data_IF_545270451578
#
_entry.id   IF_545270451578
#
_cell.length_a   1.000
_cell.length_b   1.000
_cell.length_c   1.000
_cell.angle_alpha   90.00
_cell.angle_beta   90.00
_cell.angle_gamma   90.00
#
_symmetry.space_group_name_H-M   'P 1'
#
loop_
_entity.id
_entity.type
_entity.pdbx_description
1 polymer ?
#
# COMPACT_ATOMS: atom_id res chain seq x y z
N UNK A 1 7.20 -8.48 26.64
CA UNK A 1 6.80 -7.98 25.26
C UNK A 1 6.21 -9.21 24.06
N UNK A 2 4.67 -8.80 23.39
CA UNK A 2 4.68 -9.91 22.36
C UNK A 2 5.67 -10.15 21.19
N UNK A 3 5.58 -10.70 19.95
CA UNK A 3 6.45 -10.61 18.76
C UNK A 3 5.62 -9.89 18.08
N UNK A 4 6.67 -9.05 17.25
CA UNK A 4 5.92 -8.58 15.90
C UNK A 4 6.61 -8.54 14.88
N UNK A 5 6.45 -9.55 14.02
CA UNK A 5 6.87 -9.76 12.53
C UNK A 5 6.89 -8.73 11.86
N UNK A 6 5.47 -7.85 11.80
CA UNK A 6 5.54 -6.54 10.55
C UNK A 6 6.86 -5.52 11.32
N UNK A 7 7.05 -5.38 12.64
CA UNK A 7 8.09 -4.66 13.40
C UNK A 7 9.51 -5.75 12.92
N UNK A 8 9.53 -6.47 12.48
CA UNK A 8 10.84 -7.39 11.89
C UNK A 8 10.89 -7.00 10.79
N UNK A 9 10.01 -7.10 9.99
CA UNK A 9 10.00 -6.90 8.43
C UNK A 9 10.47 -5.18 8.65
N UNK A 10 10.09 -4.25 9.39
CA UNK A 10 10.93 -3.03 8.83
C UNK A 10 12.06 -2.47 9.38
N UNK A 11 12.70 -3.45 10.45
CA UNK A 11 13.94 -3.71 11.23
C UNK A 11 14.99 -4.60 10.18
N UNK A 12 14.51 -5.41 9.45
CA UNK A 12 15.59 -6.42 8.26
C UNK A 12 15.81 -5.52 7.10
N UNK A 13 15.40 -4.55 6.48
CA UNK A 13 15.60 -3.94 5.71
C UNK A 13 15.04 -2.11 5.58
N UNK A 14 15.97 -1.41 6.82
CA UNK A 14 15.88 -0.13 6.84
C UNK A 14 16.12 0.83 5.60
N UNK A 15 17.44 0.18 4.81
CA UNK A 15 17.81 1.05 3.79
C UNK A 15 17.07 1.20 2.50
N UNK A 16 16.18 -0.04 2.18
CA UNK A 16 15.38 -0.34 1.35
C UNK A 16 14.37 0.39 1.79
N UNK A 17 13.69 0.12 2.93
CA UNK A 17 12.46 0.59 3.66
C UNK A 17 12.57 2.68 3.07
N UNK A 18 13.71 2.92 4.00
CA UNK A 18 14.16 4.70 3.16
C UNK A 18 13.92 5.05 2.15
N UNK A 19 14.77 3.82 1.04
CA UNK A 19 14.66 4.47 -0.52
C UNK A 19 12.94 4.32 -0.85
N UNK A 20 12.01 3.51 -0.65
CA UNK A 20 10.95 3.09 -1.09
C UNK A 20 10.07 4.42 -0.33
N UNK A 21 10.52 5.21 0.49
CA UNK A 21 9.58 6.06 1.82
C UNK A 21 10.14 7.72 1.52
N UNK A 22 11.37 7.73 0.97
CA UNK A 22 12.01 9.07 1.28
C UNK A 22 12.57 9.72 -0.31
N UNK A 23 11.80 9.18 -1.28
CA UNK A 23 12.64 9.72 -3.21
C UNK A 23 12.37 11.30 -2.99
N UNK A 24 13.06 11.48 -4.41
CA UNK A 24 12.86 13.18 -4.26
C UNK A 24 12.45 13.64 -5.10
N UNK A 25 11.08 12.40 -5.65
CA UNK A 25 9.59 13.02 -5.94
C UNK A 25 9.05 13.29 -4.70
N UNK A 26 8.58 12.96 -3.73
CA UNK A 26 8.19 13.07 -2.56
C UNK A 26 8.62 14.27 -1.77
N UNK A 27 10.41 14.61 -2.03
CA UNK A 27 10.73 15.63 -1.21
C UNK A 27 10.38 16.42 -2.17
N UNK A 28 10.32 16.89 -3.58
CA UNK A 28 9.65 17.78 -4.52
C UNK A 28 8.78 18.13 -4.20
N UNK A 29 7.13 17.11 -4.14
CA UNK A 29 6.12 17.24 -3.78
C UNK A 29 5.79 18.19 -2.29
N UNK A 30 6.50 17.72 -0.94
CA UNK A 30 6.44 18.12 0.06
C UNK A 30 6.92 19.81 -0.08
N UNK A 31 7.74 20.09 -0.99
CA UNK A 31 8.56 21.39 -0.98
C UNK A 31 7.68 22.23 -2.20
N UNK A 32 6.44 21.59 -2.65
CA UNK A 32 5.81 22.60 -3.47
C UNK A 32 6.01 22.65 -4.95
N UNK A 33 7.42 21.68 -5.06
CA UNK A 33 7.90 22.08 -6.07
C UNK A 33 7.61 20.88 -7.50
N UNK A 34 7.23 20.15 -7.05
CA UNK A 34 6.50 18.76 -8.18
C UNK A 34 5.18 19.35 -9.25
N UNK A 35 5.95 19.41 -10.86
CA UNK A 35 4.89 20.07 -11.72
C UNK A 35 3.73 19.40 -11.86
N UNK A 36 2.98 19.82 -12.30
CA UNK A 36 1.33 19.50 -12.83
C UNK A 36 1.61 18.21 -13.89
N UNK A 37 2.37 18.34 -14.61
CA UNK A 37 3.08 17.01 -15.29
C UNK A 37 3.59 16.08 -14.80
N UNK A 38 4.65 16.01 -13.84
CA UNK A 38 5.37 15.25 -12.87
C UNK A 38 4.74 14.66 -12.09
N UNK A 39 3.61 15.15 -11.23
CA UNK A 39 2.62 15.18 -10.19
C UNK A 39 1.36 13.76 -11.30
N UNK A 40 1.30 14.42 -12.23
CA UNK A 40 -0.29 14.29 -13.16
C UNK A 40 0.40 12.97 -13.43
N UNK A 41 1.69 12.63 -14.21
CA UNK A 41 2.32 11.37 -14.58
C UNK A 41 2.52 10.18 -13.35
N UNK A 42 2.56 10.49 -12.16
CA UNK A 42 2.21 9.65 -11.21
C UNK A 42 1.58 9.21 -10.70
N UNK A 43 0.35 10.36 -10.95
CA UNK A 43 -1.61 10.09 -10.74
C UNK A 43 -1.99 8.77 -11.43
N UNK A 44 -1.27 9.20 -12.86
CA UNK A 44 -2.49 8.47 -13.97
C UNK A 44 -1.60 7.14 -13.64
N UNK A 45 -0.43 6.77 -13.25
CA UNK A 45 0.45 5.21 -12.61
C UNK A 45 -0.83 4.56 -11.67
N UNK A 46 -1.17 6.18 -10.84
CA UNK A 46 -1.62 5.44 -9.70
C UNK A 46 -3.20 5.00 -9.48
N UNK A 47 -3.19 5.69 -11.11
CA UNK A 47 -4.62 4.98 -10.96
C UNK A 47 -5.43 3.45 -11.62
N UNK A 48 -4.51 3.17 -12.15
CA UNK A 48 -3.86 2.14 -13.01
C UNK A 48 -3.41 1.10 -11.74
N UNK A 49 -2.66 1.54 -11.11
CA UNK A 49 -2.55 0.69 -10.04
C UNK A 49 -3.43 0.15 -9.06
N UNK A 50 -4.48 0.99 -8.92
CA UNK A 50 -6.00 0.98 -7.50
C UNK A 50 -6.29 -0.42 -8.64
N UNK A 51 -6.01 -0.42 -9.40
CA UNK A 51 -7.24 -1.48 -10.31
C UNK A 51 -6.62 -2.65 -10.20
N UNK A 52 -5.00 -2.97 -10.32
CA UNK A 52 -4.08 -3.89 -10.12
C UNK A 52 -4.43 -4.53 -8.64
N UNK A 53 -4.33 -3.47 -7.63
CA UNK A 53 -5.05 -3.50 -6.33
C UNK A 53 -6.14 -4.18 -5.71
N UNK A 54 -6.87 -3.71 -6.74
CA UNK A 54 -8.88 -4.46 -6.48
C UNK A 54 -8.29 -5.64 -6.81
N UNK A 55 -7.84 -6.33 -8.03
CA UNK A 55 -7.89 -7.34 -8.17
C UNK A 55 -7.02 -8.79 -7.50
N UNK A 56 -5.48 -8.08 -6.95
CA UNK A 56 -5.35 -8.88 -6.11
C UNK A 56 -5.94 -8.76 -4.53
N UNK A 57 -6.60 -8.22 -3.77
CA UNK A 57 -7.73 -8.03 -3.25
C UNK A 57 -8.75 -9.06 -3.51
N UNK A 58 -9.43 -9.47 -5.04
CA UNK A 58 -9.90 -10.09 -4.90
C UNK A 58 -9.79 -11.60 -5.18
N UNK A 59 -8.21 -11.94 -5.68
CA UNK A 59 -7.71 -13.21 -5.62
C UNK A 59 -7.71 -13.60 -3.91
N UNK A 60 -6.93 -12.49 -2.99
CA UNK A 60 -7.38 -12.61 -1.63
C UNK A 60 -8.42 -13.22 -0.67
N UNK A 61 -9.68 -12.39 -0.85
CA UNK A 61 -10.58 -12.80 -0.54
C UNK A 61 -11.18 -14.14 -1.14
N UNK A 62 -10.66 -14.67 -2.68
CA UNK A 62 -11.31 -15.76 -2.99
C UNK A 62 -10.91 -17.16 -2.43
N UNK A 63 -9.62 -17.01 -1.44
CA UNK A 63 -9.17 -18.25 -0.76
C UNK A 63 -9.32 -18.13 0.72
N UNK A 64 -10.27 -16.96 1.20
CA UNK A 64 -9.67 -16.78 2.65
C UNK A 64 -11.14 -17.83 3.12
N UNK A 65 -10.80 -18.76 4.27
CA UNK A 65 -11.14 -19.65 4.30
C UNK A 65 -11.52 -19.66 6.10
N UNK A 66 -13.45 -19.04 5.74
CA UNK A 66 -14.11 -18.79 7.30
C UNK A 66 -14.65 -19.71 7.96
N UNK A 67 -15.02 -19.62 9.34
CA UNK A 67 -15.28 -20.64 10.31
C UNK A 67 -17.06 -21.54 9.68
N UNK A 68 -17.07 -22.69 9.69
CA UNK A 68 -18.57 -22.72 9.64
C UNK A 68 -19.29 -22.61 10.49
N UNK A 69 -19.00 -22.38 11.42
CA UNK A 69 -19.55 -22.25 12.92
C UNK A 69 -19.18 -21.16 13.69
N UNK A 70 -20.47 -20.22 14.10
CA UNK A 70 -20.50 -19.25 14.59
C UNK A 70 -20.46 -19.34 16.24
N UNK A 71 -19.41 -18.79 17.56
CA UNK A 71 -19.45 -18.87 18.57
C UNK A 71 -19.96 -17.72 19.44
N UNK A 72 -20.86 -17.41 19.87
CA UNK A 72 -20.96 -15.85 20.48
C UNK A 72 -20.40 -15.31 20.93
N UNK A 73 -19.48 -14.56 21.43
CA UNK A 73 -18.42 -14.01 22.03
C UNK A 73 -17.00 -14.35 22.54
N UNK A 74 -16.69 -15.59 21.22
CA UNK A 74 -15.09 -15.55 21.04
C UNK A 74 -14.49 -14.87 20.30
N UNK A 75 -13.39 -14.60 19.99
CA UNK A 75 -12.74 -13.62 19.31
C UNK A 75 -13.11 -14.30 17.54
N UNK A 76 -13.27 -13.40 16.25
CA UNK A 76 -13.47 -13.86 15.13
C UNK A 76 -12.44 -13.78 14.10
N UNK A 77 -11.07 -14.17 14.94
CA UNK A 77 -10.06 -15.18 14.25
C UNK A 77 -9.68 -13.78 13.03
N UNK A 78 -8.61 -14.56 12.79
CA UNK A 78 -7.54 -13.54 12.01
C UNK A 78 -8.24 -13.62 10.68
N UNK A 79 -8.96 -14.95 9.96
CA UNK A 79 -9.41 -14.56 8.76
C UNK A 79 -10.42 -13.87 8.49
N UNK A 80 -11.47 -13.72 9.61
CA UNK A 80 -12.54 -13.03 9.62
C UNK A 80 -11.92 -11.47 9.73
N UNK A 81 -11.19 -10.83 10.57
CA UNK A 81 -10.71 -9.45 10.61
C UNK A 81 -10.06 -9.33 9.38
N UNK A 82 -9.61 -10.13 8.96
CA UNK A 82 -8.92 -9.85 7.26
C UNK A 82 -10.08 -9.71 6.58
N UNK A 83 -10.89 -10.55 6.37
CA UNK A 83 -11.84 -9.82 5.63
C UNK A 83 -12.91 -8.68 5.59
N UNK A 84 -13.36 -8.12 6.80
CA UNK A 84 -13.53 -7.17 7.40
C UNK A 84 -12.40 -5.54 6.90
N UNK A 85 -10.68 -5.66 6.88
CA UNK A 85 -10.32 -5.10 6.51
C UNK A 85 -10.54 -4.83 5.15
N UNK A 86 -10.21 -6.17 4.22
CA UNK A 86 -10.48 -6.58 2.70
C UNK A 86 -11.65 -5.23 2.38
N UNK A 87 -12.34 -5.56 3.01
CA UNK A 87 -14.00 -4.88 2.59
C UNK A 87 -13.96 -4.04 2.93
N UNK A 88 -13.25 -2.69 3.63
CA UNK A 88 -13.14 -1.46 4.19
C UNK A 88 -11.94 -1.22 2.94
N UNK A 89 -10.79 -1.77 2.45
CA UNK A 89 -9.96 -1.32 1.56
C UNK A 89 -10.44 -1.20 0.52
N UNK A 90 -11.25 -1.92 -0.32
CA UNK A 90 -11.79 -2.19 -1.91
C UNK A 90 -12.81 -0.67 -1.85
N UNK A 91 -13.96 -0.16 -0.32
CA UNK A 91 -14.70 0.46 -0.23
C UNK A 91 -13.45 1.78 -0.29
N UNK A 92 -12.46 2.23 0.49
CA UNK A 92 -11.90 2.95 0.73
C UNK A 92 -10.71 3.88 -0.79
N UNK A 93 -9.95 2.32 -1.41
CA UNK A 93 -9.23 2.73 -2.70
C UNK A 93 -10.10 3.06 -3.56
N UNK A 94 -11.89 2.57 -3.69
CA UNK A 94 -12.59 3.16 -4.52
C UNK A 94 -13.27 4.79 -4.37
N UNK A 95 -12.89 4.89 -3.01
CA UNK A 95 -13.54 6.33 -2.59
C UNK A 95 -12.12 7.26 -3.12
N UNK A 96 -10.81 7.14 -3.14
CA UNK A 96 -10.15 7.46 -2.83
C UNK A 96 -9.76 7.78 -4.31
N UNK A 97 -9.63 6.68 -5.48
CA UNK A 97 -9.71 6.62 -7.03
C UNK A 97 -10.61 8.25 -7.73
N UNK A 98 -11.85 8.23 -6.82
CA UNK A 98 -12.88 9.09 -7.45
C UNK A 98 -12.10 10.76 -6.85
N UNK A 99 -12.03 10.60 -5.39
CA UNK A 99 -11.70 11.84 -4.66
C UNK A 99 -10.61 12.33 -5.80
N UNK A 100 -9.39 12.02 -6.26
CA UNK A 100 -7.89 12.41 -6.77
C UNK A 100 -8.37 12.27 -8.20
N UNK A 101 -9.14 12.22 -9.21
CA UNK A 101 -9.53 12.22 -10.26
C UNK A 101 -10.31 13.33 -10.44
N UNK A 102 -11.47 13.90 -9.18
CA UNK A 102 -11.70 15.03 -9.17
C UNK A 102 -10.98 16.22 -8.93
N UNK A 103 -10.02 16.14 -7.73
CA UNK A 103 -9.04 17.25 -7.24
C UNK A 103 -8.57 17.34 -8.51
N UNK A 104 -7.57 16.12 -9.16
CA UNK A 104 -7.00 16.64 -10.20
C UNK A 104 -7.39 17.20 -11.36
N UNK A 105 -8.81 16.98 -11.53
CA UNK A 105 -9.14 17.89 -12.55
C UNK A 105 -9.60 19.50 -11.96
N UNK A 106 -9.83 19.54 -10.82
CA UNK A 106 -10.23 21.12 -10.29
C UNK A 106 -8.39 21.46 -10.63
N UNK A 107 -7.64 21.59 -10.56
CA UNK A 107 -6.24 21.91 -10.57
C UNK A 107 -5.43 21.75 -11.46
N UNK A 108 -6.59 21.54 -12.83
CA UNK A 108 -6.29 21.57 -13.79
C UNK A 108 -4.88 20.34 -14.36
N UNK A 109 -4.62 19.28 -13.33
CA UNK A 109 -3.87 17.92 -14.15
C UNK A 109 -4.39 16.88 -14.44
N UNK A 110 -3.43 16.53 -15.20
CA UNK A 110 -3.81 15.39 -16.46
C UNK A 110 -3.37 14.18 -15.87
N UNK A 111 -4.37 13.18 -15.73
CA UNK A 111 -4.10 12.07 -14.81
C UNK A 111 -4.44 10.56 -15.82
N UNK A 112 -4.10 10.90 -17.03
CA UNK A 112 -3.77 9.71 -18.39
C UNK A 112 -2.91 9.46 -19.17
N UNK A 113 -2.58 8.28 -18.52
CA UNK A 113 -1.21 8.08 -19.97
C UNK A 113 -2.03 7.78 -21.53
N UNK A 114 -0.93 7.99 -22.44
CA UNK A 114 -1.93 7.46 -23.58
C UNK A 114 -2.23 6.39 -23.79
N UNK A 115 -2.85 6.07 -24.55
CA UNK A 115 -3.62 4.60 -25.07
C UNK A 115 -3.39 4.34 -26.22
N UNK A 116 -2.93 2.92 -26.59
CA UNK A 116 -3.39 2.77 -28.15
C UNK A 116 -4.64 2.86 -28.49
N UNK A 117 -4.83 2.14 -29.92
CA UNK A 117 -6.17 1.84 -30.44
C UNK A 117 -7.55 1.17 -29.75
N UNK A 118 -6.92 0.49 -29.09
CA UNK A 118 -7.74 -0.57 -27.75
C UNK A 118 -7.99 -0.11 -26.95
N UNK A 119 -7.56 1.55 -26.43
CA UNK A 119 -7.82 2.04 -25.44
C UNK A 119 -6.76 1.82 -24.24
N UNK A 120 -6.08 0.31 -24.24
CA UNK A 120 -5.06 0.19 -23.56
C UNK A 120 -3.62 0.77 -23.65
N UNK A 121 -3.24 0.82 -22.07
CA UNK A 121 -1.80 2.07 -22.19
C UNK A 121 -0.69 0.53 -22.41
N UNK A 122 0.21 1.33 -23.12
CA UNK A 122 1.58 0.78 -23.05
C UNK A 122 1.82 0.43 -22.41
N UNK A 123 2.82 -0.81 -21.90
CA UNK A 123 2.99 -1.49 -20.76
C UNK A 123 4.90 -0.12 -20.50
N UNK A 124 5.44 0.26 -22.18
CA UNK A 124 6.37 0.76 -22.03
C UNK A 124 6.33 2.49 -21.27
N UNK A 125 4.87 2.81 -21.62
CA UNK A 125 4.83 4.13 -20.63
C UNK A 125 4.48 4.13 -19.62
N UNK A 126 4.08 2.98 -18.70
CA UNK A 126 4.31 2.75 -17.52
C UNK A 126 5.18 2.73 -16.71
N UNK A 127 5.09 3.72 -15.38
CA UNK A 127 6.54 3.31 -14.15
C UNK A 127 6.61 2.12 -13.85
N UNK A 128 8.41 1.81 -14.01
CA UNK A 128 8.86 0.62 -13.41
C UNK A 128 7.73 -0.13 -12.34
N UNK A 129 7.87 0.29 -11.52
CA UNK A 129 7.30 0.21 -9.96
C UNK A 129 5.66 -0.15 -10.04
N UNK A 130 5.05 0.59 -11.66
CA UNK A 130 3.20 0.30 -11.32
C UNK A 130 3.35 -1.56 -12.39
N UNK A 131 4.23 -1.68 -12.59
CA UNK A 131 4.83 -3.05 -13.84
C UNK A 131 4.83 -4.13 -12.85
N UNK A 132 5.42 -3.84 -11.13
CA UNK A 132 6.08 -4.57 -10.38
C UNK A 132 4.80 -4.87 -9.57
N UNK A 133 4.15 -3.52 -9.31
CA UNK A 133 2.44 -4.00 -8.30
C UNK A 133 1.89 -4.80 -9.13
N UNK A 134 1.67 -4.61 -10.71
CA UNK A 134 0.84 -5.09 -11.74
C UNK A 134 0.99 -6.64 -11.48
N UNK A 135 2.61 -7.34 -11.14
CA UNK A 135 2.53 -8.41 -11.62
C UNK A 135 2.69 -9.09 -9.89
N UNK A 136 2.65 -8.39 -8.86
CA UNK A 136 3.11 -8.67 -7.42
C UNK A 136 1.23 -8.82 -7.05
N UNK A 137 0.60 -8.13 -7.45
CA UNK A 137 -0.97 -8.09 -7.00
C UNK A 137 -1.37 -9.74 -7.71
N UNK A 138 -0.94 -9.71 -9.10
CA UNK A 138 -1.41 -10.92 -9.79
C UNK A 138 -0.70 -12.06 -9.51
N UNK A 139 0.21 -12.20 -8.84
CA UNK A 139 0.55 -13.72 -7.54
C UNK A 139 0.23 -13.67 -6.70
N UNK A 140 -0.48 -12.92 -6.52
CA UNK A 140 -1.31 -13.47 -4.85
C UNK A 140 -2.10 -14.38 -5.12
N UNK A 141 -1.80 -15.68 -4.43
CA UNK A 141 -2.01 -16.78 -4.30
C UNK A 141 -2.29 -17.83 -2.97
N UNK A 142 -3.04 -18.67 -2.41
CA UNK A 142 -2.90 -19.07 -1.12
C UNK A 142 -1.61 -20.35 -1.07
N UNK A 143 -1.10 -20.19 0.08
CA UNK A 143 0.33 -21.09 0.63
C UNK A 143 -0.55 -22.22 1.45
N UNK A 144 -1.23 -23.02 0.41
CA UNK A 144 -1.45 -24.31 1.35
C UNK A 144 -1.26 -25.16 2.31
N UNK A 145 -0.05 -24.90 1.69
CA UNK A 145 1.16 -26.11 2.65
C UNK A 145 1.48 -25.93 3.74
N UNK A 146 1.15 -24.49 4.38
CA UNK A 146 1.32 -23.59 5.73
C UNK A 146 0.50 -23.08 6.19
N UNK A 147 0.56 -23.00 7.72
CA UNK A 147 0.06 -22.17 8.67
C UNK A 147 -0.41 -20.72 7.66
N UNK A 148 -1.74 -20.37 8.22
CA UNK A 148 -1.94 -18.83 7.39
C UNK A 148 -1.65 -18.91 5.83
N UNK A 149 -2.12 -19.53 5.61
CA UNK A 149 -2.21 -19.84 3.81
C UNK A 149 -2.39 -18.05 3.16
N UNK A 150 -2.53 -17.39 3.62
CA UNK A 150 -2.62 -15.88 3.61
C UNK A 150 -1.31 -14.85 3.77
N UNK A 151 -0.89 -15.00 4.57
CA UNK A 151 0.18 -14.38 5.40
C UNK A 151 0.84 -13.81 4.05
N UNK A 152 1.37 -14.28 2.90
CA UNK A 152 2.17 -13.33 2.29
C UNK A 152 1.57 -12.24 0.89
N UNK A 153 -0.16 -13.02 1.25
CA UNK A 153 -0.94 -11.31 0.33
C UNK A 153 -1.19 -10.51 1.44
N UNK A 154 -1.28 -10.60 2.69
CA UNK A 154 -1.20 -9.78 3.63
C UNK A 154 -0.57 -9.13 4.23
N UNK A 155 0.76 -9.76 3.73
CA UNK A 155 2.33 -9.13 4.04
C UNK A 155 2.78 -7.51 3.05
N UNK A 156 2.46 -8.15 1.72
CA UNK A 156 2.37 -7.43 0.38
C UNK A 156 1.28 -6.28 0.65
N UNK A 157 0.08 -6.63 1.06
CA UNK A 157 -0.77 -5.64 1.55
C UNK A 157 -0.59 -4.34 2.85
N UNK A 158 -0.41 -4.89 3.55
CA UNK A 158 0.37 -4.37 4.63
C UNK A 158 1.60 -3.09 4.42
N UNK A 159 2.87 -3.98 3.76
CA UNK A 159 3.23 -3.28 3.06
C UNK A 159 3.59 -2.18 2.21
N UNK A 160 2.29 -2.59 1.34
CA UNK A 160 1.93 -1.46 0.26
C UNK A 160 1.70 0.04 0.79
N UNK A 161 0.37 -0.39 2.39
CA UNK A 161 -0.14 1.02 3.04
C UNK A 161 0.69 1.40 3.92
N UNK A 162 1.76 0.19 4.30
CA UNK A 162 2.49 1.28 5.34
C UNK A 162 3.85 1.85 4.77
N UNK A 163 4.29 1.60 3.35
CA UNK A 163 5.07 2.28 2.44
C UNK A 163 4.04 3.42 2.13
N UNK A 164 3.22 3.42 1.86
CA UNK A 164 2.61 4.86 1.21
C UNK A 164 2.69 5.96 2.52
N UNK A 165 1.68 5.30 4.15
CA UNK A 165 1.75 6.32 4.97
C UNK A 165 2.80 6.75 5.16
N UNK A 166 3.67 6.39 5.22
CA UNK A 166 5.02 7.24 5.76
C UNK A 166 5.91 7.70 4.80
N UNK A 167 5.87 7.39 3.21
CA UNK A 167 6.39 8.36 2.27
C UNK A 167 5.34 9.62 2.92
N UNK A 168 3.84 9.47 2.19
CA UNK A 168 3.13 11.15 2.64
C UNK A 168 3.41 11.83 3.25
N UNK A 169 3.71 10.74 5.18
CA UNK A 169 4.11 11.45 6.13
C UNK A 169 5.32 12.23 6.07
N UNK A 170 6.13 11.31 5.64
CA UNK A 170 7.37 12.21 5.46
C UNK A 170 7.25 13.37 4.24
N UNK A 171 6.81 13.08 3.47
CA UNK A 171 6.59 14.34 2.43
C UNK A 171 5.85 15.43 3.10
N UNK A 172 4.88 14.93 3.57
CA UNK A 172 4.07 16.28 4.57
C UNK A 172 5.39 16.71 6.10
N UNK A 173 6.07 16.42 6.52
CA UNK A 173 7.25 16.82 7.40
C UNK A 173 7.84 17.97 6.41
N UNK A 174 8.19 17.86 4.99
CA UNK A 174 8.93 19.11 4.04
C UNK A 174 8.23 20.16 4.33
N UNK A 175 7.27 20.36 4.54
CA UNK A 175 6.32 21.49 3.84
C UNK A 175 6.37 22.65 4.72
N UNK A 176 6.75 23.77 3.47
CA UNK A 176 6.75 24.88 4.47
C UNK A 176 5.95 25.59 5.34
N UNK A 177 5.66 26.77 6.62
CA UNK A 177 4.36 27.14 6.84
C UNK A 177 3.73 28.12 5.77
N UNK A 178 4.34 28.07 4.45
CA UNK A 178 3.40 29.04 3.63
C UNK A 178 2.25 28.25 3.42
N UNK A 179 1.10 28.94 2.82
CA UNK A 179 -0.39 28.53 2.37
C UNK A 179 0.02 27.91 0.71
N UNK A 180 1.27 28.20 0.05
CA UNK A 180 1.34 26.87 -0.92
C UNK A 180 0.65 28.13 -2.35
N UNK A 181 0.65 28.90 -1.96
CA UNK A 181 0.18 29.73 -3.44
C UNK A 181 0.96 30.22 -4.32
N UNK A 182 2.25 29.52 -4.59
CA UNK A 182 3.55 29.61 -5.33
C UNK A 182 3.61 27.88 -5.10
N UNK A 183 2.95 27.12 -5.02
CA UNK A 183 3.45 25.44 -5.24
C UNK A 183 3.24 25.40 -7.44
N UNK A 184 3.95 24.80 -7.62
CA UNK A 184 4.11 24.26 -8.99
C UNK A 184 2.87 23.34 -9.50
N UNK A 185 2.42 22.66 -8.47
CA UNK A 185 0.92 21.67 -8.54
C UNK A 185 -0.32 22.75 -8.30
N UNK A 186 -0.03 24.12 -8.21
CA UNK A 186 -1.33 25.10 -7.84
C UNK A 186 -1.65 24.46 -6.23
N UNK A 187 -0.93 24.04 -5.30
CA UNK A 187 -1.21 23.57 -4.11
C UNK A 187 -2.13 22.45 -4.16
N UNK A 188 -1.88 21.89 -4.81
CA UNK A 188 -3.06 20.21 -4.94
C UNK A 188 -2.52 19.21 -3.83
N UNK A 189 -1.49 18.66 -3.82
CA UNK A 189 -0.89 18.35 -2.64
C UNK A 189 -0.76 18.75 -1.55
N UNK A 190 -0.42 19.69 -1.15
CA UNK A 190 -0.43 20.36 0.24
C UNK A 190 -1.91 20.73 0.63
N UNK A 191 -3.40 20.95 -0.39
CA UNK A 191 -4.52 21.24 0.46
C UNK A 191 -4.84 19.92 0.76
N UNK A 192 -5.01 19.03 -0.66
CA UNK A 192 -5.88 18.35 -0.73
C UNK A 192 -5.21 17.00 -0.27
N UNK A 193 -4.37 16.38 -1.29
CA UNK A 193 -3.90 14.98 -0.95
C UNK A 193 -3.13 14.67 0.19
N UNK A 194 -2.05 15.48 0.32
CA UNK A 194 -1.70 14.72 1.76
C UNK A 194 -2.07 14.31 3.10
N UNK A 195 -3.38 15.25 2.77
CA UNK A 195 -4.11 15.28 4.41
C UNK A 195 -5.04 14.17 4.14
N UNK A 196 -5.69 13.62 2.68
CA UNK A 196 -5.78 12.62 2.82
C UNK A 196 -4.96 11.18 3.13
N UNK A 197 -3.59 10.80 2.83
CA UNK A 197 -3.19 9.73 2.69
C UNK A 197 -2.11 10.10 4.58
N UNK A 198 -2.64 11.16 4.73
CA UNK A 198 -1.63 10.88 6.15
C UNK A 198 -3.22 11.34 7.22
N UNK A 199 -4.27 11.51 7.45
CA UNK A 199 -5.62 11.45 8.68
C UNK A 199 -5.25 10.42 9.52
N UNK A 200 -5.91 10.65 10.35
CA UNK A 200 -5.49 9.53 11.28
C UNK A 200 -6.50 8.23 11.17
N UNK A 201 -7.66 8.16 10.10
CA UNK A 201 -8.14 6.94 10.05
C UNK A 201 -7.22 6.22 8.81
N UNK A 202 -6.52 6.99 7.87
CA UNK A 202 -5.81 5.89 7.28
C UNK A 202 -5.02 4.94 8.33
N UNK A 203 -4.21 5.91 9.17
CA UNK A 203 -3.04 5.58 9.97
C UNK A 203 -3.79 4.25 10.84
N UNK A 204 -4.76 4.32 11.24
CA UNK A 204 -5.75 3.30 11.92
C UNK A 204 -5.80 2.03 11.21
N UNK A 205 -6.00 2.26 9.77
CA UNK A 205 -6.34 1.37 8.72
C UNK A 205 -5.34 0.84 8.33
N UNK A 206 -4.23 1.39 8.32
CA UNK A 206 -2.65 0.64 8.19
C UNK A 206 -2.40 -0.44 9.41
N UNK A 207 -2.50 0.45 10.66
CA UNK A 207 -1.44 -0.26 11.83
C UNK A 207 -3.27 -1.70 12.38
N UNK A 208 -4.46 -1.23 12.01
CA UNK A 208 -5.51 -2.64 12.05
C UNK A 208 -4.80 -3.84 11.31
N UNK A 209 -3.96 -3.47 9.70
CA UNK A 209 -3.13 -4.60 9.38
C UNK A 209 -2.38 -5.40 9.84
N UNK A 210 -1.53 -4.60 10.41
CA UNK A 210 -0.55 -4.98 11.46
C UNK A 210 -0.95 -5.83 12.73
N UNK A 211 -1.79 -5.53 12.98
CA UNK A 211 -1.48 -6.06 14.69
C UNK A 211 -2.84 -7.45 14.03
N UNK A 212 -3.46 -7.93 12.72
CA UNK A 212 -4.28 -8.95 12.30
C UNK A 212 -3.19 -9.88 11.90
N UNK A 213 -2.09 -9.18 11.36
CA UNK A 213 -0.88 -9.83 10.90
C UNK A 213 0.09 -10.82 12.20
N UNK A 214 0.31 -9.59 13.28
CA UNK A 214 1.47 -10.15 14.31
C UNK A 214 -0.10 -10.93 15.46
N UNK A 215 -1.34 -10.77 15.66
CA UNK A 215 -1.82 -11.08 16.57
C UNK A 215 -1.98 -12.52 15.71
N UNK A 216 -2.08 -12.85 14.49
CA UNK A 216 -2.29 -14.74 13.82
C UNK A 216 -1.16 -15.22 13.92
N UNK A 217 0.04 -14.22 14.02
CA UNK A 217 1.50 -15.24 14.26
C UNK A 217 1.64 -15.36 15.32
N UNK A 218 1.01 -14.38 16.30
CA UNK A 218 1.70 -14.50 18.03
C UNK A 218 0.66 -16.39 18.36
N UNK A 219 -0.44 -15.98 18.16
CA UNK A 219 -1.35 -16.80 18.24
C UNK A 219 -0.88 -18.52 17.82
N UNK A 220 -0.28 -18.44 16.72
CA UNK A 220 0.24 -19.64 16.56
C UNK A 220 1.53 -20.21 16.95
N UNK A 221 2.42 -19.02 17.33
CA UNK A 221 3.68 -19.25 18.17
C UNK A 221 3.13 -19.90 19.52
N UNK A 222 1.96 -19.41 20.07
CA UNK A 222 1.72 -19.79 21.43
C UNK A 222 1.03 -21.36 21.03
N UNK A 223 0.37 -21.46 20.44
CA UNK A 223 0.22 -23.13 19.51
C UNK A 223 1.47 -24.28 19.35
N UNK A 224 2.39 -23.97 18.54
CA UNK A 224 3.27 -24.11 17.90
C UNK A 224 4.89 -24.14 18.53
N UNK A 225 5.06 -23.56 18.95
CA UNK A 225 6.36 -22.73 19.71
C UNK A 225 6.85 -21.68 19.04
N UNK A 226 8.12 -21.18 20.25
CA UNK A 226 8.78 -19.69 19.35
C UNK A 226 9.87 -20.07 17.83
N UNK A 227 10.04 -21.19 17.98
CA UNK A 227 10.35 -21.45 16.32
C UNK A 227 9.90 -21.48 15.05
N UNK A 228 8.54 -20.74 15.30
CA UNK A 228 7.88 -20.63 14.13
C UNK A 228 8.04 -19.19 13.88
N UNK A 229 8.60 -18.10 14.60
CA UNK A 229 8.51 -17.12 14.49
C UNK A 229 9.48 -16.89 13.12
N UNK A 230 10.61 -17.27 13.34
CA UNK A 230 11.95 -17.73 12.15
C UNK A 230 11.44 -18.18 10.71
N UNK A 231 10.43 -19.36 10.94
CA UNK A 231 10.22 -20.03 9.97
C UNK A 231 9.37 -18.86 9.13
N UNK A 232 8.21 -18.40 9.78
CA UNK A 232 7.16 -17.41 8.98
C UNK A 232 7.65 -15.96 8.78
N UNK A 233 8.74 -15.24 9.51
CA UNK A 233 9.74 -14.25 8.86
C UNK A 233 10.34 -14.57 7.42
N UNK A 234 10.98 -15.71 7.41
CA UNK A 234 11.80 -16.35 6.63
C UNK A 234 10.58 -16.11 5.05
N UNK A 235 9.81 -16.51 5.61
CA UNK A 235 8.45 -17.17 4.14
C UNK A 235 8.04 -15.35 3.95
N UNK A 236 8.18 -14.93 4.59
CA UNK A 236 7.85 -13.57 3.74
C UNK A 236 8.65 -12.13 3.46
N UNK A 237 10.13 -12.44 3.94
CA UNK A 237 10.91 -11.52 4.14
C UNK A 237 11.46 -11.43 2.13
N UNK A 238 11.02 -12.41 1.44
CA UNK A 238 11.05 -12.05 -0.01
C UNK A 238 9.91 -11.50 -0.44
N UNK A 239 8.74 -11.58 0.01
CA UNK A 239 7.42 -10.47 -0.11
C UNK A 239 7.93 -9.21 0.00
N UNK A 240 8.28 -8.97 1.27
CA UNK A 240 8.47 -7.32 2.03
C UNK A 240 9.69 -7.00 0.82
N UNK A 241 10.79 -7.46 0.38
CA UNK A 241 11.50 -6.83 -0.29
C UNK A 241 10.82 -6.74 -2.32
N UNK A 242 10.02 -7.78 -2.28
CA UNK A 242 9.43 -7.43 -3.56
C UNK A 242 8.76 -6.01 -3.43
N UNK A 243 7.81 -5.69 -2.23
CA UNK A 243 6.97 -4.32 -2.18
C UNK A 243 8.21 -3.07 -2.39
N UNK A 244 9.36 -3.68 -1.43
CA UNK A 244 9.87 -2.43 -1.19
C UNK A 244 10.74 -2.12 -2.54
N UNK A 245 10.84 -2.93 -3.31
CA UNK A 245 11.67 -2.24 -4.96
C UNK A 245 10.16 -2.37 -5.90
N UNK A 246 9.13 -2.72 -5.70
CA UNK A 246 8.12 -1.83 -6.56
C UNK A 246 7.46 -0.58 -5.72
N UNK A 247 7.90 -0.22 -4.67
CA UNK A 247 7.30 0.80 -4.54
C UNK A 247 8.94 2.13 -4.75
N UNK A 248 9.72 2.08 -4.52
CA UNK A 248 10.98 2.94 -4.87
C UNK A 248 11.12 2.99 -6.43
N UNK A 249 10.68 2.02 -7.12
CA UNK A 249 10.15 2.00 -8.60
C UNK A 249 9.25 2.54 -9.32
N UNK A 250 7.88 3.17 -8.06
CA UNK A 250 6.90 3.72 -8.42
C UNK A 250 6.71 5.29 -8.61
N UNK A 251 7.78 6.10 -7.74
CA UNK A 251 8.44 7.42 -7.77
C UNK A 251 8.96 7.60 -9.20
N UNK A 252 8.39 8.71 -9.65
CA UNK A 252 9.33 8.84 -10.81
C UNK A 252 10.04 9.42 -10.93
N UNK A 253 11.15 9.18 -11.65
CA UNK A 253 12.55 9.93 -11.94
C UNK A 253 12.53 11.36 -12.06
N UNK A 254 13.17 12.16 -11.23
CA UNK A 254 12.79 13.42 -11.59
C UNK A 254 14.45 14.29 -11.69
#
# INVERSE_FOLDING_TARGET
>A
MSYSLTQQLLVSAEQAYKRATQSEFLRLAGHGKASKELLGRWLANDRLYIHSYCRGLGRLLSFLEYPDTVQPNVDPGATTKLLDWIVAALVNIRREEKFFINTAAEYGINVNLETGQDGRVDSSTKLEGLRRWEALYASVSPNEKEELPWLEAAVIYWGTEKCYLDAWSWAKAQLSDDDGSNDADGGAVRKEFINNWTCKEFVEFVDELGRIIDDAVNKLVEEKGEDVKEKLFKRVEGRWHDVLEAEEAFWPAV
#
